data_IF_909127533341
#
_entry.id   IF_909127533341
#
_cell.length_a   1.000
_cell.length_b   1.000
_cell.length_c   1.000
_cell.angle_alpha   90.00
_cell.angle_beta   90.00
_cell.angle_gamma   90.00
#
_symmetry.space_group_name_H-M   'P 1'
#
loop_
_entity.id
_entity.type
_entity.pdbx_description
1 polymer ?
#
# COMPACT_ATOMS: atom_id res chain seq x y z
N UNK A 1 -3.67 -15.61 46.28
CA UNK A 1 -2.46 -15.44 45.49
C UNK A 1 -3.29 -15.13 44.05
N UNK A 2 -4.26 -15.53 43.87
CA UNK A 2 -5.01 -15.33 42.22
C UNK A 2 -5.80 -13.76 42.10
N UNK A 3 -6.06 -13.31 43.15
CA UNK A 3 -6.43 -11.60 43.51
C UNK A 3 -5.20 -10.81 42.96
N UNK A 4 -4.12 -11.25 43.54
CA UNK A 4 -3.53 -9.98 42.73
C UNK A 4 -2.85 -9.90 41.64
N UNK A 5 -3.20 -10.45 41.06
CA UNK A 5 -3.09 -10.33 39.37
C UNK A 5 -4.49 -9.28 38.50
N UNK A 6 -5.28 -9.80 38.66
CA UNK A 6 -6.51 -8.74 38.48
C UNK A 6 -6.03 -7.06 38.85
N UNK A 7 -5.83 -6.98 39.83
CA UNK A 7 -5.89 -6.11 40.68
C UNK A 7 -5.15 -4.55 40.23
N UNK A 8 -3.49 -5.71 39.48
CA UNK A 8 -2.49 -5.31 38.90
C UNK A 8 -3.11 -4.35 37.62
N UNK A 9 -4.12 -5.14 36.88
CA UNK A 9 -4.21 -4.56 35.51
C UNK A 9 -5.09 -4.01 35.73
N UNK A 10 -6.10 -3.17 36.63
CA UNK A 10 -6.95 -1.97 36.31
C UNK A 10 -6.27 -1.16 37.19
N UNK A 11 -5.21 -1.41 37.73
CA UNK A 11 -4.95 -0.09 38.23
C UNK A 11 -3.68 0.90 37.36
N UNK A 12 -3.27 -0.14 36.35
CA UNK A 12 -2.22 0.46 35.23
C UNK A 12 -3.28 0.54 34.19
N UNK A 13 -3.31 2.08 33.37
CA UNK A 13 -4.06 2.23 31.90
C UNK A 13 -3.38 1.27 31.13
N UNK A 14 -2.90 0.22 30.89
CA UNK A 14 -2.52 -0.33 30.00
C UNK A 14 -3.50 -0.70 28.69
N UNK A 15 -3.82 0.50 27.81
CA UNK A 15 -4.21 0.25 26.72
C UNK A 15 -2.97 -0.79 26.02
N UNK A 16 -3.43 -2.13 26.21
CA UNK A 16 -2.64 -3.07 24.59
C UNK A 16 -2.16 -2.02 23.92
N UNK A 17 -1.16 -1.75 23.52
CA UNK A 17 -1.25 -1.35 21.96
C UNK A 17 -1.45 -2.26 21.00
N UNK A 18 -2.57 -1.57 20.82
CA UNK A 18 -3.27 -1.89 19.22
C UNK A 18 -2.19 -1.86 18.11
N UNK A 19 -1.21 -2.60 18.29
CA UNK A 19 0.31 -2.38 17.46
C UNK A 19 -1.29 -3.21 15.91
N UNK A 20 -1.72 -1.91 15.04
CA UNK A 20 -2.16 -1.72 13.87
C UNK A 20 -1.27 -2.67 12.94
N UNK A 21 -1.41 -3.69 12.13
CA UNK A 21 -0.42 -4.38 11.46
C UNK A 21 0.05 -3.57 9.99
N UNK A 22 1.00 -3.03 9.91
CA UNK A 22 0.82 -2.10 9.12
C UNK A 22 1.55 -3.20 7.72
N UNK A 23 0.13 -2.46 6.15
CA UNK A 23 0.40 -3.50 4.62
C UNK A 23 0.24 -2.09 4.26
N UNK A 24 1.30 -2.99 2.91
CA UNK A 24 1.82 -1.69 2.13
C UNK A 24 1.25 -2.36 0.39
N UNK A 25 0.24 -1.66 -0.30
CA UNK A 25 -0.30 -2.36 -1.20
C UNK A 25 0.75 -1.75 -2.44
N UNK A 26 1.63 -2.34 -3.33
CA UNK A 26 2.23 -1.65 -5.06
C UNK A 26 1.01 -1.91 -5.50
N UNK A 27 1.02 -0.60 -6.45
CA UNK A 27 0.19 -1.16 -7.89
C UNK A 27 0.88 -0.75 -8.94
N UNK A 28 1.19 -1.54 -10.01
CA UNK A 28 1.88 -1.34 -11.45
C UNK A 28 1.36 -1.19 -12.55
N UNK A 29 1.16 0.15 -12.85
CA UNK A 29 0.51 0.24 -14.20
C UNK A 29 1.61 1.47 -15.30
N UNK A 30 1.21 2.35 -16.23
CA UNK A 30 1.57 2.86 -16.69
C UNK A 30 1.68 4.44 -16.88
N UNK A 31 2.30 5.28 -17.93
CA UNK A 31 1.70 6.69 -17.53
C UNK A 31 1.06 6.99 -19.03
N UNK A 32 0.92 5.73 -19.91
CA UNK A 32 0.39 6.07 -21.28
C UNK A 32 -0.91 5.15 -21.07
N UNK A 33 -1.85 6.23 -21.59
CA UNK A 33 -3.46 5.69 -22.07
C UNK A 33 -3.43 4.86 -22.97
N UNK A 34 -5.23 4.60 -23.64
CA UNK A 34 -5.52 4.19 -25.12
C UNK A 34 -5.22 2.61 -24.80
N UNK A 35 -5.15 1.79 -23.31
CA UNK A 35 -4.76 0.64 -23.12
C UNK A 35 -6.18 -0.17 -22.91
N UNK A 36 -7.65 0.63 -23.31
CA UNK A 36 -8.65 -0.15 -22.76
C UNK A 36 -8.59 -0.26 -21.11
N UNK A 37 -9.14 -1.16 -20.04
CA UNK A 37 -9.63 -1.36 -18.84
C UNK A 37 -8.18 -1.83 -18.23
N UNK A 38 -6.99 -1.72 -18.52
CA UNK A 38 -5.91 -2.47 -18.09
C UNK A 38 -5.36 -1.37 -16.66
N UNK A 39 -5.33 -0.52 -16.86
CA UNK A 39 -5.10 0.72 -15.59
C UNK A 39 -6.78 0.50 -14.60
N UNK A 40 -7.86 0.58 -15.22
CA UNK A 40 -8.87 0.48 -14.44
C UNK A 40 -9.12 -0.77 -13.72
N UNK A 41 -8.42 -1.58 -13.71
CA UNK A 41 -8.80 -3.29 -13.18
C UNK A 41 -7.86 -2.96 -12.17
N UNK A 42 -6.60 -2.13 -12.27
CA UNK A 42 -5.79 -2.52 -11.09
C UNK A 42 -6.23 -1.47 -9.88
N UNK A 43 -6.97 -0.25 -10.39
CA UNK A 43 -7.05 0.36 -9.66
C UNK A 43 -8.25 0.13 -9.08
N UNK A 44 -9.44 -0.58 -9.35
CA UNK A 44 -10.54 -1.42 -8.65
C UNK A 44 -10.33 -2.29 -8.00
N UNK A 45 -9.10 -3.40 -8.31
CA UNK A 45 -8.95 -4.09 -7.18
C UNK A 45 -7.94 -3.44 -6.00
N UNK A 46 -7.19 -3.09 -5.85
CA UNK A 46 -6.98 -2.00 -5.15
C UNK A 46 -7.35 -1.25 -4.22
N UNK A 47 -8.69 -0.60 -4.73
CA UNK A 47 -9.60 0.25 -4.13
C UNK A 47 -10.51 -1.16 -2.66
N UNK A 48 -10.70 -2.49 -3.76
CA UNK A 48 -11.27 -3.34 -3.21
C UNK A 48 -10.60 -3.93 -1.66
N UNK A 49 -8.88 -3.73 -2.33
CA UNK A 49 -8.04 -4.72 -1.29
C UNK A 49 -8.14 -3.53 -0.02
N UNK A 50 -7.54 -2.26 -0.25
CA UNK A 50 -7.80 -0.72 0.74
C UNK A 50 -8.47 -1.09 1.60
N UNK A 51 -9.60 -1.55 1.05
CA UNK A 51 -11.34 -1.32 1.76
C UNK A 51 -11.36 -2.71 3.06
N UNK A 52 -11.22 -3.89 2.38
CA UNK A 52 -10.98 -5.34 2.85
C UNK A 52 -9.76 -4.93 3.89
N UNK A 53 -8.32 -4.58 4.09
CA UNK A 53 -7.58 -4.70 4.73
C UNK A 53 -7.75 -3.38 6.19
N UNK A 54 -8.29 -2.54 6.03
CA UNK A 54 -9.09 -1.33 6.86
C UNK A 54 -9.84 -1.55 7.18
N UNK A 55 -11.26 -2.34 6.68
CA UNK A 55 -12.10 -3.22 7.43
C UNK A 55 -11.40 -4.41 8.37
N UNK A 56 -10.23 -5.08 8.14
CA UNK A 56 -9.60 -5.83 9.21
C UNK A 56 -9.06 -5.22 10.21
N UNK A 57 -8.77 -3.72 10.15
CA UNK A 57 -8.33 -2.96 11.45
C UNK A 57 -6.65 -3.09 10.91
N UNK A 58 -6.41 -2.82 9.66
CA UNK A 58 -4.88 -2.93 9.13
C UNK A 58 -4.62 -1.22 9.14
N UNK A 59 -3.51 -0.89 9.34
CA UNK A 59 -3.24 0.57 8.47
C UNK A 59 -2.35 0.54 7.36
N UNK A 60 -2.93 0.61 5.95
CA UNK A 60 -2.86 0.65 4.89
C UNK A 60 -1.54 1.44 4.35
N UNK A 61 -0.90 1.73 2.90
CA UNK A 61 -0.43 2.36 2.79
C UNK A 61 -0.09 1.72 1.23
N UNK A 62 -0.38 2.98 0.11
CA UNK A 62 -0.13 2.80 -1.13
C UNK A 62 1.38 3.51 -1.63
N UNK A 63 2.28 2.34 -3.06
CA UNK A 63 2.83 3.19 -3.81
C UNK A 63 2.46 2.56 -4.93
N UNK A 64 2.53 3.77 -5.73
CA UNK A 64 1.42 3.78 -7.28
C UNK A 64 2.92 3.77 -8.19
N UNK A 65 2.84 2.90 -8.76
CA UNK A 65 3.91 3.20 -10.18
C UNK A 65 3.45 2.85 -11.20
N UNK A 66 3.92 4.18 -11.99
CA UNK A 66 2.80 4.83 -12.81
C UNK A 66 1.43 5.76 -12.55
N UNK A 67 1.88 6.80 -13.03
CA UNK A 67 1.08 8.36 -13.43
C UNK A 67 -0.47 8.06 -12.95
N UNK A 68 -1.09 6.72 -13.96
CA UNK A 68 -2.18 6.30 -13.92
C UNK A 68 -3.09 5.63 -13.07
N UNK A 69 -2.53 5.23 -12.34
CA UNK A 69 -3.22 4.73 -10.66
C UNK A 69 -3.27 5.52 -9.85
N UNK A 70 -2.13 6.50 -9.65
CA UNK A 70 -2.62 8.04 -8.78
C UNK A 70 -3.48 8.66 -9.35
N UNK A 71 -3.52 9.28 -10.46
CA UNK A 71 -4.74 9.70 -11.36
C UNK A 71 -6.39 9.37 -10.60
N UNK A 72 -6.20 7.99 -11.02
CA UNK A 72 -7.24 6.99 -10.97
C UNK A 72 -7.71 6.90 -9.68
N UNK A 73 -6.88 7.42 -8.20
CA UNK A 73 -7.30 6.91 -7.25
C UNK A 73 -7.20 7.93 -6.18
N UNK A 74 -6.25 9.05 -6.57
CA UNK A 74 -6.01 10.84 -6.21
C UNK A 74 -7.29 11.02 -5.19
N UNK A 75 -8.12 11.25 -5.92
CA UNK A 75 -9.85 12.07 -5.68
C UNK A 75 -10.22 11.22 -4.58
N UNK A 76 -10.15 9.90 -4.31
CA UNK A 76 -10.87 8.96 -3.11
C UNK A 76 -10.03 8.27 -2.26
N UNK A 77 -8.87 8.12 -2.58
CA UNK A 77 -7.89 7.27 -2.02
C UNK A 77 -6.63 8.14 -1.70
N UNK A 78 -6.32 9.34 -1.54
CA UNK A 78 -5.38 10.27 -1.49
C UNK A 78 -4.44 9.95 -0.54
N UNK A 79 -5.25 9.99 0.65
CA UNK A 79 -4.62 9.59 1.86
C UNK A 79 -3.87 8.73 2.02
N UNK A 80 -4.13 7.69 1.15
CA UNK A 80 -3.15 6.35 1.58
C UNK A 80 -1.63 6.25 1.24
N UNK A 81 -1.64 7.26 -0.37
CA UNK A 81 -0.44 7.12 -0.82
C UNK A 81 0.92 7.77 0.00
N UNK A 82 1.63 6.90 -0.20
CA UNK A 82 3.31 6.82 0.43
C UNK A 82 4.22 7.56 -0.53
N UNK A 83 4.00 6.81 -1.76
CA UNK A 83 4.92 7.42 -2.71
C UNK A 83 3.62 6.89 -4.28
N UNK A 84 4.73 7.65 -5.36
CA UNK A 84 4.32 7.67 -6.59
C UNK A 84 5.26 7.99 -7.41
N UNK A 85 5.60 6.82 -8.17
CA UNK A 85 6.47 7.20 -9.59
C UNK A 85 5.93 7.31 -10.56
N UNK A 86 6.66 7.81 -11.48
CA UNK A 86 6.21 8.45 -12.84
C UNK A 86 7.40 8.21 -13.63
N UNK A 87 7.29 8.24 -15.17
CA UNK A 87 8.07 8.23 -16.04
C UNK A 87 7.72 6.52 -16.47
N UNK A 88 6.96 5.70 -15.89
CA UNK A 88 6.97 4.57 -16.55
C UNK A 88 6.52 4.13 -17.53
N UNK A 89 6.77 3.50 -18.18
CA UNK A 89 6.71 2.82 -19.74
C UNK A 89 6.92 3.75 -20.49
N UNK A 90 7.66 4.94 -20.67
CA UNK A 90 8.76 5.63 -21.70
C UNK A 90 9.26 5.07 -22.58
N UNK A 91 10.04 4.12 -22.05
CA UNK A 91 11.16 3.17 -22.32
C UNK A 91 10.80 1.95 -22.07
N UNK A 92 10.89 0.80 -22.57
CA UNK A 92 10.94 -0.71 -21.85
C UNK A 92 11.70 -0.95 -20.45
N UNK A 93 10.87 -0.96 -19.32
CA UNK A 93 11.16 -0.93 -18.01
C UNK A 93 12.49 -2.01 -17.84
N UNK A 94 13.27 -2.34 -17.04
CA UNK A 94 14.78 -2.56 -16.53
C UNK A 94 14.74 -2.94 -15.01
N UNK A 95 16.10 -3.58 -15.10
CA UNK A 95 16.31 -3.76 -13.67
C UNK A 95 16.43 -2.67 -12.68
N UNK A 96 16.82 -1.82 -13.75
CA UNK A 96 17.88 -0.38 -12.96
C UNK A 96 16.39 0.39 -11.94
N UNK A 97 15.23 0.44 -13.24
CA UNK A 97 13.94 1.20 -12.69
C UNK A 97 13.59 0.38 -11.29
N UNK A 98 13.14 -0.63 -11.44
CA UNK A 98 13.28 -1.50 -10.18
C UNK A 98 14.46 -1.26 -8.97
N UNK A 99 15.29 -1.37 -9.15
CA UNK A 99 16.49 -0.81 -7.99
C UNK A 99 15.68 0.37 -7.64
N UNK A 100 15.60 1.26 -8.39
CA UNK A 100 15.48 2.70 -8.30
C UNK A 100 13.97 2.94 -7.21
N UNK A 101 13.01 2.42 -7.69
CA UNK A 101 11.75 2.26 -7.06
C UNK A 101 11.83 1.56 -5.38
N UNK A 102 12.59 0.65 -5.70
CA UNK A 102 12.89 -0.40 -4.06
C UNK A 102 13.60 0.59 -3.05
N UNK A 103 14.62 1.04 -3.34
CA UNK A 103 15.54 1.78 -2.69
C UNK A 103 14.86 3.25 -2.69
N UNK A 104 14.21 3.40 -3.40
CA UNK A 104 13.25 4.94 -2.67
C UNK A 104 11.80 4.27 -1.29
N UNK A 105 11.71 3.44 -1.52
CA UNK A 105 10.37 2.78 -1.18
C UNK A 105 11.20 2.28 0.38
N UNK A 106 12.26 2.05 0.49
CA UNK A 106 13.64 1.61 1.40
C UNK A 106 14.02 2.47 2.36
N UNK A 107 14.32 3.65 1.75
CA UNK A 107 14.78 5.17 1.82
C UNK A 107 13.40 5.87 2.47
N UNK A 108 12.30 5.71 2.48
CA UNK A 108 10.76 6.59 2.97
C UNK A 108 11.03 6.32 4.68
N UNK A 109 11.59 5.36 5.03
CA UNK A 109 11.30 5.44 6.25
C UNK A 109 10.01 4.54 6.52
N UNK A 110 9.37 4.14 5.83
CA UNK A 110 7.99 3.78 6.29
C UNK A 110 8.18 2.01 6.38
N UNK A 111 8.10 1.74 8.04
CA UNK A 111 8.42 0.18 8.29
C UNK A 111 6.70 -0.43 7.91
N UNK A 112 6.77 -1.54 7.61
CA UNK A 112 5.37 -2.33 7.28
C UNK A 112 5.58 -4.24 7.69
N UNK A 113 4.87 -4.74 7.75
CA UNK A 113 4.61 -6.15 8.32
C UNK A 113 4.64 -7.06 6.92
N UNK A 114 3.49 -6.58 6.60
CA UNK A 114 3.06 -7.34 5.27
C UNK A 114 2.95 -6.81 3.87
N UNK A 115 3.22 -7.24 2.88
CA UNK A 115 2.54 -6.04 1.93
C UNK A 115 2.17 -6.88 0.21
N UNK A 116 1.66 -6.50 -0.88
CA UNK A 116 1.12 -7.38 -1.88
C UNK A 116 1.90 -6.33 -3.11
N UNK A 117 1.84 -7.27 -4.42
CA UNK A 117 2.34 -6.16 -5.71
C UNK A 117 0.87 -6.55 -6.59
N UNK A 118 0.41 -5.77 -6.72
CA UNK A 118 -0.81 -6.09 -7.61
C UNK A 118 -0.24 -5.48 -8.60
N UNK A 119 -0.13 -6.33 -10.55
CA UNK A 119 0.17 -5.60 -11.45
C UNK A 119 -1.20 -7.19 -12.35
N UNK A 120 -1.19 -6.69 -13.72
CA UNK A 120 -1.60 -6.97 -14.80
C UNK A 120 -0.88 -8.79 -15.48
N UNK A 121 -1.23 -9.72 -15.27
CA UNK A 121 -0.31 -10.48 -15.76
C UNK A 121 -0.85 -10.94 -17.38
N UNK A 122 0.19 -10.91 -18.07
CA UNK A 122 -0.07 -11.22 -19.62
C UNK A 122 -0.26 -13.17 -19.17
N UNK A 123 -1.27 -13.49 -20.27
CA UNK A 123 -1.55 -14.83 -20.73
C UNK A 123 -0.91 -15.07 -22.17
#
# INVERSE_FOLDING_TARGET
YLSSSSALYEKAEIKAPEDKKKYLLIGVSSDRGLCGAIHTSIAKTMKNEIANLSNAGKEVMVVGIGDKIRGLLQRTHGDYFLLTFKEVGRRPPSFGDASVIASELLNSGYEFDEGSVIYNRFR
#
